data_IF_695581166920
#
_entry.id   IF_695581166920
#
_cell.length_a   1.000
_cell.length_b   1.000
_cell.length_c   1.000
_cell.angle_alpha   90.00
_cell.angle_beta   90.00
_cell.angle_gamma   90.00
#
_symmetry.space_group_name_H-M   'P 1'
#
loop_
_entity.id
_entity.type
_entity.pdbx_description
1 polymer ?
#
# COMPACT_ATOMS: atom_id res chain seq x y z
N UNK A 1 -33.68 48.33 -8.31
CA UNK A 1 -33.76 47.09 -8.03
C UNK A 1 -33.66 45.73 -8.50
N UNK A 2 -33.50 46.59 -10.08
CA UNK A 2 -33.10 45.23 -11.16
C UNK A 2 -31.07 45.64 -11.05
N UNK A 3 -30.36 46.52 -10.61
CA UNK A 3 -28.74 46.37 -10.45
C UNK A 3 -28.54 45.50 -9.54
N UNK A 4 -29.51 45.27 -8.37
CA UNK A 4 -28.52 44.13 -7.36
C UNK A 4 -28.95 42.99 -7.71
N UNK A 5 -29.66 42.73 -8.47
CA UNK A 5 -30.52 41.28 -9.02
C UNK A 5 -29.24 41.01 -9.89
N UNK A 6 -28.41 41.70 -10.64
CA UNK A 6 -27.53 41.51 -11.65
C UNK A 6 -25.87 41.24 -11.07
N UNK A 7 -26.35 41.84 -9.78
CA UNK A 7 -24.54 42.05 -8.87
C UNK A 7 -24.74 40.58 -7.93
N UNK A 8 -25.76 39.95 -7.72
CA UNK A 8 -25.79 39.23 -6.86
C UNK A 8 -25.69 37.64 -7.92
N UNK A 9 -26.59 37.51 -9.09
CA UNK A 9 -26.21 36.72 -10.05
C UNK A 9 -24.97 36.11 -10.95
N UNK A 10 -24.32 37.71 -10.57
CA UNK A 10 -22.75 37.47 -11.14
C UNK A 10 -21.80 37.00 -9.94
N UNK A 11 -22.25 37.53 -9.06
CA UNK A 11 -21.72 36.68 -7.09
C UNK A 11 -21.57 35.02 -7.09
N UNK A 12 -22.52 35.05 -7.62
CA UNK A 12 -23.25 33.25 -7.66
C UNK A 12 -22.47 32.95 -8.63
N UNK A 13 -22.06 33.07 -9.93
CA UNK A 13 -21.52 32.92 -10.82
C UNK A 13 -19.88 32.85 -10.19
N UNK A 14 -19.60 33.95 -9.69
CA UNK A 14 -18.10 33.95 -9.32
C UNK A 14 -17.63 33.02 -8.28
N UNK A 15 -18.63 32.90 -7.50
CA UNK A 15 -18.17 31.53 -6.74
C UNK A 15 -18.40 30.11 -7.00
N UNK A 16 -19.31 30.13 -8.03
CA UNK A 16 -19.44 29.15 -8.72
C UNK A 16 -18.20 28.68 -9.88
N UNK A 17 -17.61 29.49 -10.18
CA UNK A 17 -16.64 29.64 -11.10
C UNK A 17 -15.23 29.02 -10.11
N UNK A 18 -15.22 29.85 -9.07
CA UNK A 18 -14.03 29.49 -7.77
C UNK A 18 -13.93 28.36 -7.31
N UNK A 19 -15.22 27.79 -7.64
CA UNK A 19 -15.33 26.02 -6.66
C UNK A 19 -15.35 24.74 -7.83
N UNK A 20 -15.54 25.55 -9.03
CA UNK A 20 -14.91 25.14 -10.19
C UNK A 20 -13.39 24.77 -10.57
N UNK A 21 -12.48 26.03 -9.79
CA UNK A 21 -11.21 25.74 -10.25
C UNK A 21 -10.66 24.83 -8.98
N UNK A 22 -11.52 25.52 -7.90
CA UNK A 22 -11.05 24.56 -6.68
C UNK A 22 -10.91 22.91 -7.27
N UNK A 23 -12.06 22.34 -7.18
CA UNK A 23 -12.14 21.09 -7.70
C UNK A 23 -11.67 20.19 -8.99
N UNK A 24 -10.82 21.26 -9.93
CA UNK A 24 -10.31 21.20 -10.92
C UNK A 24 -8.73 20.79 -10.29
N UNK A 25 -8.41 21.67 -9.46
CA UNK A 25 -6.91 21.47 -8.49
C UNK A 25 -7.18 20.30 -7.84
N UNK A 26 -8.03 20.36 -6.94
CA UNK A 26 -7.95 19.22 -6.40
C UNK A 26 -7.74 17.79 -6.94
N UNK A 27 -8.56 17.35 -7.88
CA UNK A 27 -8.27 16.47 -9.07
C UNK A 27 -6.95 16.39 -9.52
N UNK A 28 -6.61 17.12 -9.99
CA UNK A 28 -4.62 17.61 -10.74
C UNK A 28 -4.03 16.71 -9.60
N UNK A 29 -4.19 17.87 -8.25
CA UNK A 29 -3.28 17.59 -7.55
C UNK A 29 -3.02 16.41 -6.64
N UNK A 30 -4.40 16.20 -6.31
CA UNK A 30 -4.19 14.90 -5.15
C UNK A 30 -4.28 13.77 -5.96
N UNK A 31 -5.25 13.69 -6.62
CA UNK A 31 -5.53 12.60 -7.46
C UNK A 31 -5.31 11.87 -8.51
N UNK A 32 -4.25 13.12 -9.15
CA UNK A 32 -3.26 12.69 -10.51
C UNK A 32 -1.95 11.58 -10.25
N UNK A 33 -1.53 12.27 -9.00
CA UNK A 33 -0.16 11.25 -8.18
C UNK A 33 -0.57 9.88 -7.65
N UNK A 34 -1.84 9.98 -7.16
CA UNK A 34 -2.23 8.23 -6.64
C UNK A 34 -2.37 7.50 -8.08
N UNK A 35 -2.95 7.95 -8.66
CA UNK A 35 -3.06 7.39 -9.74
C UNK A 35 -2.15 6.52 -10.74
N UNK A 36 -1.21 7.50 -10.92
CA UNK A 36 0.14 7.25 -11.52
C UNK A 36 0.87 6.28 -10.89
N UNK A 37 1.13 6.22 -9.44
CA UNK A 37 1.66 5.25 -8.44
C UNK A 37 0.74 3.72 -8.92
N UNK A 38 -0.23 3.69 -8.42
CA UNK A 38 -0.91 2.77 -9.07
C UNK A 38 -0.83 1.75 -10.48
N UNK A 39 -0.89 2.74 -11.58
CA UNK A 39 -1.04 2.35 -12.80
C UNK A 39 0.89 1.60 -13.07
N UNK A 40 1.83 2.63 -12.24
CA UNK A 40 3.11 2.09 -12.04
C UNK A 40 3.33 0.86 -11.83
N UNK A 41 2.68 0.47 -9.98
CA UNK A 41 2.39 -0.66 -9.39
C UNK A 41 1.99 -2.06 -10.14
N UNK A 42 0.51 -1.61 -10.89
CA UNK A 42 0.25 -2.68 -12.02
C UNK A 42 0.75 -2.80 -12.49
N UNK A 43 1.90 -2.12 -13.76
CA UNK A 43 2.62 -2.20 -14.94
C UNK A 43 4.12 -3.18 -14.37
N UNK A 44 4.38 -2.94 -13.19
CA UNK A 44 5.27 -3.56 -12.55
C UNK A 44 4.89 -5.11 -12.48
N UNK A 45 3.75 -5.37 -11.13
CA UNK A 45 3.12 -6.50 -11.02
C UNK A 45 3.00 -7.23 -12.50
N UNK A 46 2.37 -6.72 -13.84
CA UNK A 46 1.53 -7.54 -14.75
C UNK A 46 3.37 -7.90 -15.44
N UNK A 47 4.01 -7.23 -15.57
CA UNK A 47 5.38 -7.34 -16.34
C UNK A 47 5.74 -8.49 -15.70
N UNK A 48 6.19 -8.66 -14.18
CA UNK A 48 6.89 -9.42 -13.52
C UNK A 48 5.96 -11.09 -13.44
N UNK A 49 4.78 -11.05 -13.48
CA UNK A 49 3.46 -12.54 -13.77
C UNK A 49 3.72 -13.03 -15.46
N UNK A 50 4.32 -12.20 -16.00
CA UNK A 50 4.67 -12.51 -17.52
C UNK A 50 5.96 -12.84 -17.26
N UNK A 51 6.89 -12.65 -16.85
CA UNK A 51 8.13 -13.45 -17.34
C UNK A 51 8.05 -14.38 -15.59
N UNK A 52 7.67 -14.36 -14.80
CA UNK A 52 7.10 -15.48 -13.96
C UNK A 52 6.62 -16.67 -14.95
N UNK A 53 6.07 -16.55 -15.85
CA UNK A 53 4.59 -17.85 -16.68
C UNK A 53 4.25 -17.81 -15.75
N UNK A 54 3.25 -17.02 -14.71
CA UNK A 54 2.22 -17.27 -14.18
C UNK A 54 0.73 -17.66 -14.30
N UNK A 55 -0.17 -18.02 -14.33
CA UNK A 55 -1.41 -18.19 -14.52
C UNK A 55 -2.25 -17.52 -13.93
N UNK A 56 -2.48 -16.90 -12.30
CA UNK A 56 -3.16 -15.89 -12.01
C UNK A 56 -1.87 -15.21 -10.85
N UNK A 57 -2.18 -14.05 -10.78
CA UNK A 57 -1.35 -13.21 -9.91
C UNK A 57 -2.39 -11.93 -9.00
N UNK A 58 -1.94 -11.71 -8.14
CA UNK A 58 -2.33 -11.17 -7.10
C UNK A 58 -1.38 -10.06 -6.60
N UNK A 59 -1.29 -8.63 -6.82
CA UNK A 59 -1.08 -7.69 -6.25
C UNK A 59 -0.93 -7.36 -4.46
N UNK A 60 -0.29 -7.44 -3.73
CA UNK A 60 -0.47 -7.53 -2.32
C UNK A 60 0.07 -5.89 -1.65
N UNK A 61 1.22 -5.25 -2.24
CA UNK A 61 1.12 -3.80 -1.77
C UNK A 61 2.76 -3.49 -2.28
N UNK A 62 3.13 -2.53 -2.06
CA UNK A 62 4.58 -2.62 -2.14
C UNK A 62 4.96 -1.70 -0.85
N UNK A 63 6.03 -2.10 -0.08
CA UNK A 63 6.46 -1.79 1.08
C UNK A 63 7.81 -0.70 1.00
N UNK A 64 8.13 0.37 1.82
CA UNK A 64 9.21 0.88 1.27
C UNK A 64 9.65 1.19 2.58
N UNK A 65 11.47 0.99 2.85
CA UNK A 65 12.25 0.90 3.94
C UNK A 65 13.55 1.22 3.50
N UNK A 66 14.29 0.30 3.07
CA UNK A 66 15.58 0.47 2.45
C UNK A 66 15.31 0.92 1.16
N UNK A 67 14.78 -0.10 0.46
CA UNK A 67 13.92 0.22 -0.97
C UNK A 67 12.68 -0.02 -1.02
N UNK A 68 12.01 0.34 -2.70
CA UNK A 68 10.95 -0.13 -2.31
C UNK A 68 10.67 -1.88 -3.17
N UNK A 69 10.24 -2.68 -2.17
CA UNK A 69 9.86 -4.09 -2.63
C UNK A 69 8.81 -4.17 -2.99
N UNK A 70 7.88 -4.84 -3.86
CA UNK A 70 7.16 -5.47 -4.38
C UNK A 70 6.15 -6.71 -4.01
N UNK A 71 5.50 -6.82 -3.33
CA UNK A 71 5.06 -8.18 -3.27
C UNK A 71 3.47 -8.70 -3.54
N UNK A 72 3.65 -9.51 -3.93
CA UNK A 72 2.27 -10.37 -5.13
C UNK A 72 2.27 -12.13 -4.61
N UNK A 73 1.46 -12.39 -4.61
CA UNK A 73 0.88 -13.77 -4.72
C UNK A 73 1.25 -14.39 -6.28
N UNK A 74 1.53 -15.45 -7.28
CA UNK A 74 1.79 -15.61 -8.20
C UNK A 74 1.07 -17.52 -8.00
N UNK A 75 0.20 -17.60 -8.86
CA UNK A 75 -0.15 -19.37 -8.60
C UNK A 75 -0.13 -19.57 -10.09
N UNK A 76 0.62 -20.95 -10.11
CA UNK A 76 0.84 -21.95 -10.81
C UNK A 76 -0.18 -23.07 -10.53
N UNK A 77 0.41 -24.20 -11.44
CA UNK A 77 -0.57 -24.94 -11.58
C UNK A 77 -1.11 -25.87 -10.47
N UNK A 78 -0.12 -26.16 -9.48
CA UNK A 78 -0.44 -26.89 -8.65
C UNK A 78 0.00 -26.03 -7.05
N UNK A 79 0.41 -24.92 -7.10
CA UNK A 79 1.53 -24.13 -6.22
C UNK A 79 0.80 -22.55 -6.31
N UNK A 80 1.19 -21.62 -4.50
CA UNK A 80 0.86 -20.17 -4.96
C UNK A 80 1.76 -19.74 -4.39
N UNK A 81 2.88 -18.78 -4.30
CA UNK A 81 3.74 -18.38 -3.75
C UNK A 81 3.62 -16.70 -3.74
N UNK A 82 4.21 -16.52 -2.80
CA UNK A 82 4.57 -15.12 -2.19
C UNK A 82 6.03 -14.57 -2.83
N UNK A 83 5.69 -13.54 -3.40
CA UNK A 83 6.99 -13.28 -4.11
C UNK A 83 7.10 -11.96 -3.92
N UNK A 84 8.54 -11.75 -3.41
CA UNK A 84 9.54 -10.18 -2.92
C UNK A 84 10.19 -9.95 -3.72
N UNK A 85 10.27 -8.96 -4.60
CA UNK A 85 10.73 -8.71 -5.81
C UNK A 85 10.53 -7.14 -5.99
N UNK A 86 11.94 -6.66 -6.63
CA UNK A 86 12.34 -5.16 -7.17
C UNK A 86 12.05 -4.52 -8.10
N UNK A 87 12.05 -3.46 -8.07
CA UNK A 87 11.51 -2.12 -9.28
C UNK A 87 12.10 -3.04 -10.55
N UNK A 88 13.29 -3.34 -10.53
CA UNK A 88 14.08 -4.21 -11.86
C UNK A 88 13.55 -5.86 -12.19
N UNK A 89 12.43 -6.09 -11.55
CA UNK A 89 12.07 -7.49 -11.76
C UNK A 89 12.91 -8.61 -11.06
N UNK A 90 14.06 -8.19 -10.08
CA UNK A 90 14.53 -9.26 -8.92
C UNK A 90 14.21 -10.02 -7.95
N UNK A 91 13.92 -11.51 -8.32
CA UNK A 91 13.40 -11.77 -6.91
C UNK A 91 14.17 -11.87 -6.07
N UNK A 92 13.70 -11.15 -4.81
CA UNK A 92 14.49 -11.53 -3.31
C UNK A 92 14.07 -12.70 -2.68
N UNK A 93 13.16 -12.90 -2.23
CA UNK A 93 12.68 -14.71 -2.07
C UNK A 93 11.24 -14.66 -2.14
N UNK A 94 10.55 -15.72 -2.21
CA UNK A 94 9.53 -17.03 -2.37
C UNK A 94 9.22 -17.39 -0.93
N UNK A 95 8.39 -17.66 -0.47
CA UNK A 95 7.41 -18.19 0.26
C UNK A 95 6.27 -19.15 -0.20
N UNK A 96 5.86 -19.96 0.15
CA UNK A 96 4.61 -20.90 -0.22
C UNK A 96 3.48 -19.75 0.75
N UNK A 97 2.56 -19.28 -0.04
CA UNK A 97 1.53 -18.53 -0.08
C UNK A 97 0.20 -19.25 0.91
N UNK A 98 0.38 -20.87 1.03
CA UNK A 98 0.02 -21.93 2.03
C UNK A 98 -0.05 -21.83 3.61
N UNK A 99 1.47 -21.40 4.36
CA UNK A 99 2.45 -20.46 5.16
C UNK A 99 1.63 -19.42 5.31
N UNK A 100 1.68 -18.64 4.68
CA UNK A 100 0.90 -17.41 5.20
C UNK A 100 -0.78 -17.42 5.77
N UNK A 101 -1.11 -17.99 6.66
CA UNK A 101 -2.40 -17.68 7.06
C UNK A 101 -2.54 -16.35 7.85
N UNK A 102 -3.20 -15.41 7.10
CA UNK A 102 -3.25 -14.41 7.47
C UNK A 102 -4.25 -14.06 8.76
N UNK A 103 -5.12 -15.13 9.31
CA UNK A 103 -5.69 -14.60 10.54
C UNK A 103 -5.33 -15.27 11.78
N UNK A 104 -4.25 -16.24 11.41
CA UNK A 104 -3.64 -17.00 12.55
C UNK A 104 -2.33 -15.97 12.66
N UNK A 105 -1.88 -14.95 11.85
CA UNK A 105 -0.69 -13.91 11.77
C UNK A 105 -1.67 -13.06 12.98
N UNK A 106 -2.33 -12.23 12.70
CA UNK A 106 -3.57 -11.13 13.51
C UNK A 106 -3.74 -11.79 14.38
N UNK A 107 -3.90 -13.08 15.04
CA UNK A 107 -4.20 -13.53 16.31
C UNK A 107 -3.12 -13.25 17.26
N UNK A 108 -1.73 -13.81 16.37
CA UNK A 108 -0.62 -14.13 17.08
C UNK A 108 -0.19 -12.50 17.11
N UNK A 109 -0.29 -11.99 16.26
CA UNK A 109 0.62 -10.01 16.73
C UNK A 109 -0.69 -9.55 17.59
N UNK A 110 -2.12 -9.96 17.98
CA UNK A 110 -2.62 -9.17 19.33
C UNK A 110 -2.72 -10.26 20.59
N UNK A 111 -2.54 -11.29 20.21
CA UNK A 111 -1.68 -12.14 21.94
C UNK A 111 -0.47 -11.29 22.21
N UNK A 112 0.58 -11.48 21.16
CA UNK A 112 1.82 -11.53 21.86
C UNK A 112 2.13 -9.78 21.66
N UNK A 113 1.76 -9.24 21.30
CA UNK A 113 1.97 -7.29 21.07
C UNK A 113 1.20 -6.64 21.66
N UNK A 114 -0.46 -6.88 22.04
CA UNK A 114 -1.98 -6.75 22.74
C UNK A 114 -2.11 -5.00 21.66
N UNK A 115 -1.80 -5.70 20.37
CA UNK A 115 -2.51 -4.57 19.28
C UNK A 115 -3.69 -4.92 19.25
N UNK A 116 -4.52 -3.95 18.98
CA UNK A 116 -6.63 -4.55 18.65
C UNK A 116 -6.63 -4.36 17.36
N UNK A 117 -6.26 -2.96 16.79
CA UNK A 117 -6.37 -2.19 15.82
C UNK A 117 -4.89 -1.50 14.93
N UNK A 118 -4.82 -2.46 13.97
CA UNK A 118 -3.87 -2.62 13.07
C UNK A 118 -3.53 -2.75 11.62
N UNK A 119 -2.44 -2.06 11.02
CA UNK A 119 -2.79 -2.80 9.35
C UNK A 119 -1.86 -3.16 9.46
N UNK A 120 -1.63 -4.46 8.50
CA UNK A 120 -0.15 -5.05 8.46
C UNK A 120 -0.05 -5.11 6.58
N UNK A 121 1.57 -5.39 6.04
CA UNK A 121 1.81 -5.04 4.73
C UNK A 121 3.25 -5.87 4.59
N UNK A 122 3.36 -7.23 3.90
CA UNK A 122 4.51 -7.49 3.47
C UNK A 122 5.50 -7.29 2.92
N UNK A 123 6.73 -7.27 3.46
CA UNK A 123 8.06 -6.56 3.47
C UNK A 123 8.93 -7.32 2.96
N UNK A 124 9.91 -7.03 2.95
CA UNK A 124 11.18 -7.29 3.03
C UNK A 124 12.38 -6.26 3.33
N UNK A 125 13.31 -6.29 4.48
CA UNK A 125 13.95 -5.84 5.13
C UNK A 125 15.31 -6.74 5.55
N UNK A 126 16.74 -5.67 5.19
CA UNK A 126 17.79 -6.45 5.49
C UNK A 126 18.03 -7.44 5.37
N UNK A 127 17.61 -8.05 3.86
CA UNK A 127 17.98 -9.66 3.42
C UNK A 127 16.96 -10.84 4.15
N UNK A 128 16.13 -10.28 4.83
CA UNK A 128 14.68 -10.70 5.27
C UNK A 128 13.34 -10.42 4.98
N UNK A 129 12.48 -11.71 4.24
CA UNK A 129 10.97 -11.43 4.75
C UNK A 129 10.51 -10.53 5.63
N UNK A 130 9.70 -9.76 5.89
CA UNK A 130 8.61 -8.91 7.42
C UNK A 130 7.78 -8.78 7.03
N UNK A 131 6.96 -8.69 8.05
CA UNK A 131 5.57 -8.49 8.22
C UNK A 131 5.38 -7.21 8.79
N UNK A 132 5.44 -5.65 8.01
CA UNK A 132 5.01 -4.66 8.88
C UNK A 132 4.31 -4.68 9.64
N UNK A 133 3.51 -4.35 10.79
CA UNK A 133 2.44 -4.06 11.86
C UNK A 133 2.35 -2.31 12.08
N UNK A 134 1.70 -1.43 10.86
CA UNK A 134 1.51 -0.37 11.61
C UNK A 134 -0.10 0.21 12.37
N UNK A 135 -0.16 0.71 13.16
CA UNK A 135 -0.90 1.46 14.12
C UNK A 135 -0.35 2.99 14.25
N UNK A 136 -1.08 3.49 15.15
CA UNK A 136 -1.54 5.02 14.98
C UNK A 136 0.02 5.43 15.78
N UNK A 137 0.76 4.36 16.87
CA UNK A 137 1.33 5.13 17.73
C UNK A 137 2.67 4.45 17.28
N UNK A 138 2.65 3.01 16.58
CA UNK A 138 3.96 2.25 16.73
C UNK A 138 3.66 1.94 15.49
N UNK A 139 5.19 1.74 14.57
CA UNK A 139 5.60 0.93 13.63
C UNK A 139 6.03 -0.30 13.72
N UNK A 140 5.82 -1.59 13.42
CA UNK A 140 6.48 -2.96 14.07
C UNK A 140 6.79 -3.74 13.19
N UNK A 141 7.92 -4.07 12.66
CA UNK A 141 8.53 -5.19 12.12
C UNK A 141 8.81 -6.23 12.57
N UNK A 142 8.06 -7.29 12.05
CA UNK A 142 8.17 -9.08 12.96
C UNK A 142 8.75 -9.70 11.57
N UNK A 143 9.51 -11.30 11.87
CA UNK A 143 9.92 -11.75 10.75
C UNK A 143 8.47 -12.35 10.12
N UNK A 144 8.88 -12.69 9.15
CA UNK A 144 8.11 -13.53 8.26
C UNK A 144 7.42 -14.73 9.00
N UNK A 145 8.27 -15.73 9.25
CA UNK A 145 8.26 -17.14 9.61
C UNK A 145 8.28 -17.44 11.13
N UNK A 146 8.52 -16.39 11.56
CA UNK A 146 8.75 -16.93 13.51
C UNK A 146 7.99 -15.52 13.90
N UNK A 147 7.64 -14.13 13.13
CA UNK A 147 6.99 -13.54 13.99
C UNK A 147 7.51 -13.01 15.22
N UNK A 148 9.04 -12.92 15.32
CA UNK A 148 9.71 -12.21 16.22
C UNK A 148 10.29 -10.95 15.97
N UNK A 149 10.07 -9.64 16.85
CA UNK A 149 10.49 -8.54 16.41
C UNK A 149 11.57 -8.56 16.16
N UNK A 150 12.49 -7.99 14.83
CA UNK A 150 12.83 -7.57 14.00
C UNK A 150 13.26 -5.71 13.94
N UNK A 151 12.85 -4.87 14.21
CA UNK A 151 12.57 -3.88 14.30
C UNK A 151 11.14 -3.11 15.08
N UNK A 152 11.58 -1.99 15.55
CA UNK A 152 9.82 -0.78 16.40
C UNK A 152 10.20 0.39 16.28
N UNK A 153 9.60 0.78 16.00
CA UNK A 153 9.34 2.46 15.73
C UNK A 153 8.24 3.20 16.51
N UNK A 154 8.15 4.17 17.70
CA UNK A 154 7.14 4.86 17.99
C UNK A 154 7.36 6.51 17.14
N UNK A 155 5.76 6.31 16.37
CA UNK A 155 5.51 7.42 15.68
C UNK A 155 5.34 8.51 16.43
N UNK A 156 5.91 9.56 16.00
CA UNK A 156 5.66 10.98 16.61
C UNK A 156 4.54 11.49 16.91
N UNK A 157 3.02 11.52 17.70
CA UNK A 157 2.03 11.77 17.30
C UNK A 157 2.08 13.17 17.28
N UNK A 158 2.51 14.42 16.11
CA UNK A 158 2.27 15.55 16.16
C UNK A 158 0.94 15.66 16.86
N UNK A 159 0.68 16.71 18.14
CA UNK A 159 -0.45 16.69 18.20
C UNK A 159 -0.60 18.07 17.76
#
# INVERSE_FOLDING_TARGET
MLKNKKSILLNVILVFILICFIVINLYIFVSGPDFKVKDEQLKIHHKMAKQLNSQTSTFLNAFVMDEIVYVSIFTYDNQSEIVFYTKDFEVLDKRDAKEYAIEHVKQTITNKYGLKEFTMKLGYYQKQPVISISTHEIELLVDFDHLEEVLRYEKEVIR
#
